data_IF_723665977644
#
_entry.id   IF_723665977644
#
_cell.length_a   1.000
_cell.length_b   1.000
_cell.length_c   1.000
_cell.angle_alpha   90.00
_cell.angle_beta   90.00
_cell.angle_gamma   90.00
#
_symmetry.space_group_name_H-M   'P 1'
#
loop_
_entity.id
_entity.type
_entity.pdbx_description
1 polymer ?
#
# COMPACT_ATOMS: atom_id res chain seq x y z
N UNK A 1 -18.30 -22.28 14.34
CA UNK A 1 -17.08 -21.22 14.04
C UNK A 1 -15.59 -21.78 13.84
N UNK A 2 -15.07 -21.46 12.79
CA UNK A 2 -13.86 -21.88 12.37
C UNK A 2 -12.78 -21.74 13.74
N UNK A 3 -11.18 -22.21 13.62
CA UNK A 3 -10.44 -21.87 13.97
C UNK A 3 -10.04 -20.51 13.85
N UNK A 4 -9.78 -19.81 14.83
CA UNK A 4 -9.33 -18.41 14.60
C UNK A 4 -7.84 -18.58 14.06
N UNK A 5 -7.64 -17.40 12.86
CA UNK A 5 -6.52 -17.92 12.43
C UNK A 5 -5.15 -16.66 12.62
N UNK A 6 -4.64 -16.66 13.42
CA UNK A 6 -3.05 -16.10 14.13
C UNK A 6 -2.22 -15.34 13.29
N UNK A 7 -2.13 -13.87 13.21
CA UNK A 7 -1.61 -13.05 12.52
C UNK A 7 -0.33 -12.54 13.08
N UNK A 8 0.48 -12.34 12.40
CA UNK A 8 1.87 -11.30 12.81
C UNK A 8 1.69 -10.60 11.32
N UNK A 9 1.90 -9.25 11.30
CA UNK A 9 2.42 -8.26 9.70
C UNK A 9 4.04 -7.55 10.63
N UNK A 10 4.72 -7.38 9.09
CA UNK A 10 5.83 -6.65 9.31
C UNK A 10 5.72 -5.83 8.07
N UNK A 11 5.81 -4.65 7.86
CA UNK A 11 5.75 -3.81 7.10
C UNK A 11 6.76 -2.82 7.39
N UNK A 12 7.62 -2.07 6.75
CA UNK A 12 8.72 -0.84 7.47
C UNK A 12 7.88 0.21 7.23
N UNK A 13 6.65 0.10 6.64
CA UNK A 13 5.84 1.93 6.16
C UNK A 13 4.91 1.57 7.54
N UNK A 14 4.69 2.25 8.62
CA UNK A 14 4.49 2.00 9.91
C UNK A 14 3.00 2.48 9.00
N UNK A 15 2.45 2.90 8.62
CA UNK A 15 1.19 3.24 8.30
C UNK A 15 0.13 2.22 7.65
N UNK A 16 1.31 1.24 6.73
CA UNK A 16 0.29 0.33 6.26
C UNK A 16 0.52 -0.89 7.16
N UNK A 17 1.61 -1.27 7.78
CA UNK A 17 1.13 -2.16 9.16
C UNK A 17 0.43 -2.52 10.09
N UNK A 18 0.39 -0.62 10.24
CA UNK A 18 -0.76 -0.42 11.47
C UNK A 18 -2.29 -0.94 11.04
N UNK A 19 -2.19 -0.21 9.81
CA UNK A 19 -3.84 0.11 8.85
C UNK A 19 -4.45 -1.67 8.79
N UNK A 20 -3.44 -2.35 8.19
CA UNK A 20 -3.60 -3.75 7.88
C UNK A 20 -4.07 -4.17 8.88
N UNK A 21 -3.51 -4.21 10.24
CA UNK A 21 -3.80 -4.94 11.69
C UNK A 21 -4.93 -4.54 12.19
N UNK A 22 -5.00 -3.19 11.99
CA UNK A 22 -6.91 -2.57 12.16
C UNK A 22 -8.13 -3.45 11.67
N UNK A 23 -7.56 -3.10 10.78
CA UNK A 23 -8.50 -4.08 9.45
C UNK A 23 -8.96 -5.55 9.13
N UNK A 24 -7.89 -6.21 9.28
CA UNK A 24 -7.46 -7.53 9.72
C UNK A 24 -7.90 -7.94 10.88
N UNK A 25 -7.87 -7.49 12.37
CA UNK A 25 -8.54 -7.73 13.56
C UNK A 25 -9.78 -7.26 13.74
N UNK A 26 -10.12 -6.56 12.41
CA UNK A 26 -12.04 -6.60 13.05
C UNK A 26 -12.70 -7.48 12.28
N UNK A 27 -12.21 -8.41 11.64
CA UNK A 27 -12.39 -10.02 11.01
C UNK A 27 -12.73 -10.45 11.93
N UNK A 28 -13.92 -11.52 12.34
CA UNK A 28 -14.78 -12.45 13.51
C UNK A 28 -13.61 -13.79 13.01
N UNK A 29 -13.04 -14.49 12.03
CA UNK A 29 -12.14 -15.41 12.11
C UNK A 29 -10.56 -15.14 11.93
N UNK A 30 -9.91 -13.72 12.17
CA UNK A 30 -8.39 -13.18 12.24
C UNK A 30 -8.19 -12.97 13.41
N UNK A 31 -6.80 -12.84 14.21
CA UNK A 31 -6.65 -12.05 15.49
C UNK A 31 -5.18 -11.62 15.36
N UNK A 32 -4.66 -10.32 15.21
CA UNK A 32 -3.60 -9.89 15.43
C UNK A 32 -2.81 -9.95 16.33
N UNK A 33 -1.85 -10.97 16.57
CA UNK A 33 -0.77 -11.07 17.34
C UNK A 33 0.19 -9.53 17.63
N UNK A 34 0.73 -9.05 16.81
CA UNK A 34 1.77 -8.40 16.66
C UNK A 34 1.87 -7.40 15.47
N UNK A 35 2.36 -6.33 15.27
CA UNK A 35 3.00 -5.90 13.97
C UNK A 35 4.71 -5.06 14.67
N UNK A 36 5.31 -5.45 13.53
CA UNK A 36 7.11 -5.32 13.14
C UNK A 36 7.38 -4.38 12.23
N UNK A 37 8.07 -3.35 12.31
CA UNK A 37 8.25 -2.12 11.21
C UNK A 37 9.66 -2.79 10.74
N UNK A 38 10.61 -4.12 11.50
CA UNK A 38 12.02 -4.11 10.23
C UNK A 38 11.99 -5.79 10.37
N UNK A 39 12.88 -6.23 9.96
CA UNK A 39 12.81 -7.94 9.83
C UNK A 39 13.29 -8.29 11.36
N UNK A 40 14.34 -8.18 11.96
CA UNK A 40 14.53 -8.56 13.75
C UNK A 40 13.35 -8.77 14.41
N UNK A 41 12.58 -7.93 14.52
CA UNK A 41 11.25 -7.74 15.30
C UNK A 41 10.16 -8.41 14.69
N UNK A 42 10.08 -8.51 13.20
CA UNK A 42 8.97 -9.52 12.69
C UNK A 42 9.92 -11.09 13.08
N UNK A 43 10.90 -11.63 13.11
CA UNK A 43 11.13 -12.72 13.18
C UNK A 43 11.12 -12.91 14.71
N UNK A 44 11.41 -12.10 15.92
CA UNK A 44 11.09 -11.96 17.10
C UNK A 44 9.67 -12.30 17.55
N UNK A 45 8.31 -11.66 17.10
CA UNK A 45 7.62 -11.80 17.11
C UNK A 45 6.51 -13.31 16.23
N UNK A 46 7.52 -13.44 15.87
CA UNK A 46 7.40 -14.73 14.84
C UNK A 46 7.34 -16.00 15.94
N UNK A 47 8.68 -16.03 16.19
CA UNK A 47 9.22 -16.80 17.09
C UNK A 47 8.35 -17.43 18.75
N UNK A 48 7.96 -15.99 19.35
CA UNK A 48 7.17 -15.72 20.30
C UNK A 48 5.87 -16.56 19.97
N UNK A 49 5.27 -15.87 19.08
CA UNK A 49 3.21 -16.24 18.86
C UNK A 49 3.28 -17.39 18.38
N UNK A 50 4.62 -17.87 17.33
CA UNK A 50 4.17 -18.98 16.34
C UNK A 50 3.13 -19.04 15.90
N UNK A 51 2.78 -17.57 14.27
CA UNK A 51 1.53 -17.31 14.48
C UNK A 51 1.12 -18.11 13.09
N UNK A 52 -0.09 -18.39 12.68
CA UNK A 52 -0.59 -19.29 11.41
C UNK A 52 -0.25 -18.55 10.46
N UNK A 53 0.02 -17.31 10.42
CA UNK A 53 0.61 -16.68 8.64
C UNK A 53 1.25 -15.25 9.33
N UNK A 54 2.21 -15.05 8.09
CA UNK A 54 3.01 -14.03 9.06
C UNK A 54 2.74 -13.35 7.74
N UNK A 55 2.50 -12.03 7.62
CA UNK A 55 2.16 -10.92 6.37
C UNK A 55 3.74 -10.33 6.54
N UNK A 56 4.59 -10.16 5.46
CA UNK A 56 5.50 -9.47 5.07
C UNK A 56 5.87 -8.93 3.86
N UNK A 57 6.20 -7.13 4.25
CA UNK A 57 6.34 -6.06 3.29
C UNK A 57 7.81 -6.68 2.42
N UNK A 58 7.82 -6.65 1.81
CA UNK A 58 9.09 -6.79 0.57
C UNK A 58 10.16 -5.57 0.47
N UNK A 59 9.39 -4.68 1.10
CA UNK A 59 10.41 -3.57 1.12
C UNK A 59 11.18 -3.07 2.10
N UNK A 60 11.51 -4.33 2.70
CA UNK A 60 12.92 -3.75 3.77
C UNK A 60 13.92 -3.72 3.57
N UNK A 61 14.73 -2.41 4.14
CA UNK A 61 15.47 -1.74 3.15
C UNK A 61 16.95 -2.92 3.43
N UNK A 62 17.91 -3.20 2.67
CA UNK A 62 19.25 -4.17 2.86
C UNK A 62 18.45 -5.85 2.45
N UNK A 63 19.79 -6.58 2.69
CA UNK A 63 19.43 -7.67 1.84
C UNK A 63 18.99 -8.31 2.60
N UNK A 64 17.88 -7.99 4.07
CA UNK A 64 16.88 -8.69 4.73
C UNK A 64 16.12 -9.57 3.95
N UNK A 65 15.66 -9.55 3.02
CA UNK A 65 14.48 -10.04 1.97
C UNK A 65 15.05 -11.55 1.65
N UNK A 66 15.93 -11.61 1.26
CA UNK A 66 16.51 -13.38 1.10
C UNK A 66 16.73 -13.85 2.81
N UNK A 67 17.04 -13.23 3.39
CA UNK A 67 17.28 -14.26 4.65
C UNK A 67 16.13 -14.04 5.25
N UNK A 68 14.98 -13.78 5.27
CA UNK A 68 13.95 -13.29 6.26
C UNK A 68 13.27 -14.50 6.00
N UNK A 69 12.63 -14.86 4.93
CA UNK A 69 11.67 -16.01 4.66
C UNK A 69 12.43 -17.41 5.59
N UNK A 70 13.54 -17.62 5.13
CA UNK A 70 14.19 -18.60 5.68
C UNK A 70 14.78 -18.73 6.79
N UNK A 71 14.85 -17.39 7.70
CA UNK A 71 14.83 -17.44 9.18
C UNK A 71 13.36 -17.52 9.99
N UNK A 72 12.38 -17.03 9.36
CA UNK A 72 11.12 -17.25 9.39
C UNK A 72 10.51 -19.05 9.38
N UNK A 73 11.04 -19.64 8.41
CA UNK A 73 10.73 -20.80 8.22
C UNK A 73 11.47 -21.56 9.71
N UNK A 74 12.59 -21.39 9.96
CA UNK A 74 13.47 -21.65 10.98
C UNK A 74 13.05 -22.00 11.92
N UNK A 75 12.11 -20.25 12.78
CA UNK A 75 12.12 -20.35 13.93
C UNK A 75 10.42 -20.77 13.96
N UNK A 76 9.69 -20.92 12.99
CA UNK A 76 8.20 -21.16 12.72
C UNK A 76 8.38 -21.63 11.29
N UNK A 77 8.27 -23.15 11.24
CA UNK A 77 8.34 -23.93 10.35
C UNK A 77 6.84 -23.49 9.71
N UNK A 78 5.88 -23.92 10.76
CA UNK A 78 4.26 -23.97 10.47
C UNK A 78 3.72 -22.38 10.22
N UNK A 79 3.86 -21.60 10.41
CA UNK A 79 3.97 -20.37 9.97
C UNK A 79 3.84 -20.27 7.87
N UNK A 80 2.69 -19.97 7.62
CA UNK A 80 2.71 -19.66 6.16
C UNK A 80 2.99 -18.43 6.26
N UNK A 81 3.71 -17.83 4.98
CA UNK A 81 4.65 -16.78 4.64
C UNK A 81 3.45 -16.35 3.23
N UNK A 82 3.14 -14.92 3.95
CA UNK A 82 2.49 -14.23 2.39
C UNK A 82 3.16 -12.69 2.23
N UNK A 83 3.89 -12.74 1.40
CA UNK A 83 4.87 -11.50 0.95
C UNK A 83 3.47 -10.36 0.41
N UNK A 84 4.22 -8.78 0.84
CA UNK A 84 3.39 -7.59 0.16
C UNK A 84 4.48 -7.10 -0.73
N UNK A 85 4.20 -6.67 -2.03
CA UNK A 85 4.99 -6.31 -2.75
C UNK A 85 4.34 -4.96 -3.40
N UNK A 86 5.24 -3.71 -3.81
CA UNK A 86 4.99 -2.73 -4.57
C UNK A 86 5.10 -2.61 -6.05
N UNK A 87 6.25 -4.08 -6.65
CA UNK A 87 6.63 -4.62 -7.78
C UNK A 87 5.81 -5.21 -8.11
N UNK A 88 5.59 -5.84 -9.42
CA UNK A 88 4.57 -7.43 -10.07
C UNK A 88 6.51 -7.82 -10.17
N UNK A 89 7.26 -9.20 -9.72
CA UNK A 89 8.26 -9.82 -10.08
C UNK A 89 7.81 -9.86 -11.42
N UNK A 90 8.92 -10.32 -12.76
CA UNK A 90 8.73 -10.63 -13.70
C UNK A 90 7.78 -11.54 -13.84
N UNK A 91 8.76 -12.76 -12.97
CA UNK A 91 8.10 -14.17 -12.54
C UNK A 91 7.54 -14.07 -11.42
N UNK A 92 6.05 -14.16 -11.24
CA UNK A 92 5.81 -14.54 -9.39
C UNK A 92 6.28 -15.65 -9.26
N UNK A 93 5.59 -16.43 -9.85
CA UNK A 93 5.54 -18.04 -9.54
C UNK A 93 7.06 -18.73 -9.20
N UNK A 94 8.23 -17.80 -9.89
CA UNK A 94 9.55 -18.16 -9.18
C UNK A 94 10.10 -17.37 -8.04
N UNK A 95 9.34 -16.36 -8.17
CA UNK A 95 9.84 -15.40 -6.80
C UNK A 95 9.59 -15.62 -5.66
N UNK A 96 7.79 -16.30 -5.58
CA UNK A 96 7.77 -17.08 -3.95
C UNK A 96 8.61 -18.13 -3.73
N UNK A 97 8.51 -18.97 -5.25
CA UNK A 97 9.22 -20.39 -4.83
C UNK A 97 10.52 -20.41 -4.19
N UNK A 98 11.24 -19.09 -4.71
CA UNK A 98 12.90 -19.15 -4.45
C UNK A 98 13.03 -18.66 -3.38
N UNK A 99 12.27 -17.73 -2.59
CA UNK A 99 12.05 -17.52 -1.22
C UNK A 99 11.49 -18.41 -0.17
N UNK A 100 11.03 -19.31 -1.00
CA UNK A 100 10.09 -20.54 -0.17
C UNK A 100 8.60 -19.62 0.87
N UNK A 101 8.26 -18.55 -0.06
CA UNK A 101 7.03 -18.20 0.65
C UNK A 101 5.58 -18.96 0.24
N UNK A 102 4.66 -18.67 0.63
CA UNK A 102 3.21 -19.26 0.68
C UNK A 102 2.13 -18.54 -0.01
N UNK A 103 2.63 -17.38 -0.60
CA UNK A 103 1.96 -16.69 -1.52
C UNK A 103 2.49 -15.20 -1.77
N UNK A 104 2.09 -14.32 -2.28
CA UNK A 104 2.33 -13.60 -2.48
C UNK A 104 1.08 -12.32 -3.03
N UNK A 105 0.79 -11.07 -2.76
CA UNK A 105 0.38 -9.92 -2.85
C UNK A 105 0.64 -8.47 -3.23
N UNK A 106 0.10 -7.77 -4.29
CA UNK A 106 0.72 -6.57 -4.39
C UNK A 106 0.48 -5.44 -3.29
N UNK A 107 1.19 -4.62 -3.00
CA UNK A 107 0.40 -3.71 -1.61
C UNK A 107 -0.65 -2.89 -2.01
N UNK A 108 -1.40 -2.86 -2.88
CA UNK A 108 -2.16 -2.00 -3.72
C UNK A 108 -3.53 -2.83 -3.29
N UNK A 109 -3.28 -4.45 -2.55
CA UNK A 109 -4.67 -4.94 -2.64
C UNK A 109 -5.05 -4.67 -1.76
N UNK A 110 -6.75 -4.81 -2.36
CA UNK A 110 -7.84 -4.33 -0.74
C UNK A 110 -7.92 -5.17 0.34
N UNK A 111 -8.17 -4.50 1.35
CA UNK A 111 -8.27 -5.61 2.49
C UNK A 111 -9.10 -6.61 2.24
N UNK A 112 -9.93 -6.97 1.53
CA UNK A 112 -10.86 -7.88 1.20
C UNK A 112 -9.53 -9.09 0.35
N UNK A 113 -9.41 -8.86 -0.64
CA UNK A 113 -8.10 -9.29 -1.13
C UNK A 113 -6.72 -9.89 -0.10
N UNK A 114 -6.52 -9.14 0.64
CA UNK A 114 -5.81 -9.62 1.59
C UNK A 114 -6.02 -10.67 2.57
N UNK A 115 -7.14 -10.83 3.39
CA UNK A 115 -8.06 -11.40 3.42
C UNK A 115 -8.38 -12.50 2.61
N UNK A 116 -8.80 -13.12 2.12
CA UNK A 116 -9.17 -13.70 0.96
C UNK A 116 -7.62 -14.59 0.58
N UNK A 117 -6.95 -14.03 0.73
CA UNK A 117 -5.20 -14.85 0.23
C UNK A 117 -4.97 -15.41 1.29
N UNK A 118 -5.27 -15.01 2.63
CA UNK A 118 -4.73 -15.48 3.93
C UNK A 118 -5.66 -16.91 4.21
N UNK A 119 -6.85 -16.59 3.88
CA UNK A 119 -7.53 -18.18 3.93
C UNK A 119 -7.49 -18.71 3.14
N UNK A 120 -6.85 -18.48 2.05
CA UNK A 120 -6.53 -19.61 1.22
C UNK A 120 -5.42 -20.13 1.39
N UNK A 121 -3.70 -19.43 1.76
CA UNK A 121 -2.76 -20.16 2.05
C UNK A 121 -3.12 -21.02 3.80
N UNK A 122 -3.99 -20.67 4.15
CA UNK A 122 -4.14 -21.41 5.19
C UNK A 122 -4.78 -22.89 4.98
N UNK A 123 -5.39 -22.70 4.11
CA UNK A 123 -6.09 -23.75 3.47
C UNK A 123 -5.20 -24.72 2.55
N UNK A 124 -3.65 -24.52 2.84
CA UNK A 124 -2.71 -24.92 2.21
C UNK A 124 -2.40 -24.89 0.71
N UNK A 125 -3.50 -23.80 -0.14
CA UNK A 125 -3.13 -23.81 -1.33
C UNK A 125 -1.97 -22.37 -1.14
N UNK A 126 -1.60 -22.62 -2.45
CA UNK A 126 -0.37 -21.37 -2.67
C UNK A 126 -1.24 -20.02 -3.36
N UNK A 127 -0.73 -19.83 -3.14
CA UNK A 127 -1.55 -17.83 -3.60
C UNK A 127 -0.53 -17.21 -4.22
N UNK A 128 -1.14 -16.54 -5.48
CA UNK A 128 -0.08 -15.83 -5.98
C UNK A 128 -1.91 -14.63 -6.51
N UNK A 129 -1.55 -13.57 -5.80
CA UNK A 129 -2.59 -12.79 -6.17
C UNK A 129 -1.63 -11.87 -6.94
N UNK A 130 -1.92 -11.88 -8.94
CA UNK A 130 -1.24 -10.78 -9.44
C UNK A 130 -1.92 -9.74 -8.86
N UNK A 131 -0.87 -8.68 -9.66
CA UNK A 131 -1.89 -7.27 -9.77
C UNK A 131 -2.47 -7.72 -10.93
N UNK A 132 -3.57 -7.66 -10.86
CA UNK A 132 -4.30 -7.89 -11.78
C UNK A 132 -4.88 -6.32 -11.85
N UNK A 133 -4.49 -6.71 -13.25
CA UNK A 133 -4.64 -4.83 -14.19
C UNK A 133 -5.53 -3.95 -12.76
N UNK A 134 -5.00 -3.30 -11.94
CA UNK A 134 -5.69 -2.65 -11.16
C UNK A 134 -7.23 -2.85 -11.33
N UNK A 135 -8.62 -2.87 -10.94
CA UNK A 135 -10.05 -2.87 -11.07
C UNK A 135 -10.01 -1.61 -11.69
N UNK A 136 -10.06 -1.40 -13.52
CA UNK A 136 -10.23 -0.71 -14.38
C UNK A 136 -11.31 0.05 -13.74
N UNK A 137 -10.90 1.23 -12.94
CA UNK A 137 -11.76 1.89 -11.88
C UNK A 137 -12.80 1.74 -12.70
N UNK A 138 -13.86 1.16 -12.01
CA UNK A 138 -14.95 0.55 -12.59
C UNK A 138 -15.43 2.31 -13.17
N UNK A 139 -15.54 2.18 -14.44
CA UNK A 139 -15.52 3.82 -14.96
C UNK A 139 -16.97 4.08 -14.46
N UNK A 140 -17.07 5.28 -13.26
CA UNK A 140 -18.23 5.40 -12.60
C UNK A 140 -17.76 7.31 -13.10
N UNK A 141 -18.98 7.15 -14.48
CA UNK A 141 -19.43 8.31 -15.04
C UNK A 141 -19.09 9.77 -14.69
N UNK A 142 -19.56 9.37 -13.41
CA UNK A 142 -19.67 10.50 -12.40
C UNK A 142 -17.76 11.04 -11.76
N UNK A 143 -16.99 10.38 -11.37
CA UNK A 143 -15.73 10.24 -11.02
C UNK A 143 -15.13 10.91 -12.19
N UNK A 144 -15.05 10.12 -13.50
CA UNK A 144 -14.14 10.29 -14.75
C UNK A 144 -14.76 12.45 -15.08
N UNK A 145 -16.26 12.48 -14.67
CA UNK A 145 -16.80 14.17 -15.19
C UNK A 145 -16.04 14.70 -13.99
N UNK A 146 -16.11 14.48 -13.02
CA UNK A 146 -15.14 15.46 -11.65
C UNK A 146 -13.55 15.65 -11.90
N UNK A 147 -12.80 14.65 -12.47
CA UNK A 147 -11.85 14.69 -13.38
C UNK A 147 -11.20 14.86 -14.32
N UNK A 148 -12.12 15.09 -15.26
CA UNK A 148 -12.15 15.97 -16.75
C UNK A 148 -12.70 17.61 -16.57
N UNK A 149 -13.26 17.99 -15.04
CA UNK A 149 -13.29 19.57 -14.59
C UNK A 149 -12.10 20.29 -14.11
N UNK A 150 -11.15 19.49 -14.01
CA UNK A 150 -10.32 19.92 -13.53
C UNK A 150 -8.96 20.26 -14.32
N UNK A 151 -8.73 21.30 -14.24
CA UNK A 151 -8.12 22.28 -15.52
C UNK A 151 -6.29 21.55 -15.07
N UNK A 152 -5.36 21.54 -16.32
CA UNK A 152 -3.90 21.82 -16.29
C UNK A 152 -3.29 21.73 -15.01
N UNK A 153 -3.32 23.35 -14.78
CA UNK A 153 -2.87 23.86 -13.51
C UNK A 153 -3.67 23.20 -12.26
N UNK A 154 -4.66 22.90 -12.16
CA UNK A 154 -5.25 22.20 -11.02
C UNK A 154 -4.41 20.50 -10.99
N UNK A 155 -4.39 19.93 -11.68
CA UNK A 155 -3.93 18.97 -11.81
C UNK A 155 -2.50 18.64 -11.00
N UNK A 156 -1.68 19.55 -12.21
CA UNK A 156 -0.46 19.83 -11.70
C UNK A 156 -0.48 20.43 -9.92
N UNK A 157 -0.84 21.14 -9.44
CA UNK A 157 -1.01 21.50 -8.15
C UNK A 157 -1.55 20.30 -7.17
N UNK A 158 -2.45 19.79 -7.60
CA UNK A 158 -3.05 18.42 -6.98
C UNK A 158 -1.54 17.41 -6.86
N UNK A 159 -0.98 17.12 -7.84
CA UNK A 159 0.31 15.85 -7.93
C UNK A 159 1.55 16.83 -6.73
N UNK A 160 1.74 18.52 -6.71
CA UNK A 160 2.35 19.05 -5.96
C UNK A 160 1.81 18.63 -4.63
N UNK A 161 0.77 18.54 -3.53
CA UNK A 161 0.03 18.34 -2.44
C UNK A 161 0.04 16.68 -2.11
N UNK A 162 0.22 15.88 -2.98
CA UNK A 162 -0.30 14.87 -2.94
C UNK A 162 1.41 14.21 -2.81
N UNK A 163 2.45 14.82 -3.08
CA UNK A 163 3.47 15.33 -2.40
C UNK A 163 4.30 15.70 -1.48
N UNK A 164 3.32 15.42 -0.71
CA UNK A 164 3.50 16.44 0.70
C UNK A 164 3.92 18.22 0.90
N UNK A 165 3.82 19.03 -0.56
CA UNK A 165 4.06 20.45 -0.28
C UNK A 165 2.98 20.98 0.06
N UNK A 166 3.88 21.90 1.38
CA UNK A 166 2.61 23.09 1.89
C UNK A 166 2.18 24.50 0.99
N UNK A 167 1.05 25.03 0.40
CA UNK A 167 0.96 25.91 -0.15
C UNK A 167 1.93 26.88 -0.26
N UNK A 168 2.59 26.90 0.56
CA UNK A 168 3.79 28.35 1.07
C UNK A 168 4.40 27.74 -0.37
N UNK A 169 4.72 25.96 -0.09
CA UNK A 169 5.82 25.76 -1.20
C UNK A 169 5.52 25.68 -2.29
N UNK A 170 4.46 25.50 -2.51
CA UNK A 170 3.56 25.24 -4.09
C UNK A 170 3.89 26.52 -4.42
N UNK A 171 3.30 27.90 -3.53
CA UNK A 171 3.42 29.39 -4.20
C UNK A 171 4.75 29.37 -4.82
N UNK A 172 5.84 29.53 -3.31
CA UNK A 172 7.23 29.84 -4.06
C UNK A 172 7.78 29.24 -5.39
N UNK A 173 7.62 28.26 -5.37
CA UNK A 173 8.46 27.04 -6.50
C UNK A 173 7.47 27.01 -8.36
N UNK A 174 5.99 27.13 -8.05
CA UNK A 174 5.51 27.97 -9.25
C UNK A 174 5.00 29.68 -9.08
N UNK A 175 6.02 30.46 -8.70
CA UNK A 175 5.76 31.86 -8.64
C UNK A 175 4.31 32.01 -8.56
N UNK A 176 3.37 32.07 -7.77
CA UNK A 176 2.20 32.06 -7.63
C UNK A 176 2.32 32.97 -6.06
N UNK A 177 1.34 33.64 -5.70
CA UNK A 177 1.08 34.25 -4.77
C UNK A 177 0.03 33.47 -3.94
N UNK A 178 0.28 33.34 -2.36
CA UNK A 178 0.11 32.18 -1.39
C UNK A 178 -1.83 31.94 -1.73
N UNK A 179 -1.82 33.07 -2.30
CA UNK A 179 -3.96 33.42 -1.98
C UNK A 179 -4.15 33.23 -3.60
N UNK A 180 -3.35 32.88 -4.71
CA UNK A 180 -4.22 31.79 -5.79
C UNK A 180 -3.76 30.47 -5.29
N UNK A 181 -3.10 29.90 -4.72
CA UNK A 181 -3.12 28.62 -4.52
C UNK A 181 -3.83 28.06 -3.74
N UNK A 182 -4.22 29.01 -2.94
CA UNK A 182 -5.50 28.71 -1.77
C UNK A 182 -6.52 28.86 -2.75
N UNK A 183 -7.14 29.51 -3.90
CA UNK A 183 -8.15 29.67 -4.63
C UNK A 183 -7.79 28.03 -5.37
N UNK A 184 -6.86 27.82 -6.17
CA UNK A 184 -6.61 26.97 -6.90
C UNK A 184 -6.81 25.22 -5.93
N UNK A 185 -6.90 25.27 -4.59
CA UNK A 185 -6.77 24.42 -3.92
C UNK A 185 -8.24 24.30 -3.57
N UNK A 186 -9.09 25.15 -3.05
CA UNK A 186 -10.60 25.34 -3.01
C UNK A 186 -10.86 24.94 -4.41
N UNK A 187 -10.81 25.24 -5.48
CA UNK A 187 -11.50 25.18 -6.86
C UNK A 187 -11.40 23.63 -7.00
N UNK A 188 -10.67 23.06 -6.57
CA UNK A 188 -10.01 21.41 -6.69
C UNK A 188 -10.92 20.71 -5.74
N UNK A 189 -11.14 21.29 -4.39
CA UNK A 189 -11.60 20.35 -3.38
C UNK A 189 -13.22 20.31 -3.99
N UNK A 190 -13.55 21.33 -4.56
CA UNK A 190 -14.98 21.30 -5.11
C UNK A 190 -15.28 20.98 -6.14
N UNK A 191 -14.52 20.66 -7.11
CA UNK A 191 -14.74 20.24 -8.06
C UNK A 191 -14.29 18.76 -7.74
N UNK A 192 -14.02 18.05 -6.97
CA UNK A 192 -13.42 16.51 -6.98
C UNK A 192 -14.37 16.57 -5.67
N UNK A 193 -15.69 17.31 -4.86
CA UNK A 193 -16.76 16.84 -3.99
C UNK A 193 -15.86 16.23 -2.87
N UNK A 194 -15.05 16.77 -2.47
CA UNK A 194 -14.46 16.12 -1.41
C UNK A 194 -13.64 17.76 -0.72
N UNK A 195 -14.02 17.40 1.04
CA UNK A 195 -14.01 18.97 2.04
C UNK A 195 -12.31 19.17 2.33
N UNK A 196 -11.82 18.47 2.40
CA UNK A 196 -9.75 18.81 2.99
C UNK A 196 -8.85 17.78 1.85
N UNK A 197 -8.03 18.85 2.14
CA UNK A 197 -6.44 18.27 1.14
C UNK A 197 -6.34 17.20 1.58
N UNK A 198 -6.69 16.35 2.19
CA UNK A 198 -6.10 15.02 2.33
C UNK A 198 -6.90 13.94 1.96
N UNK A 199 -8.51 14.42 1.94
CA UNK A 199 -9.26 13.57 1.00
C UNK A 199 -9.28 14.18 -0.88
N UNK A 200 -8.71 15.19 -0.70
CA UNK A 200 -8.30 15.37 -2.74
C UNK A 200 -7.16 14.54 -2.71
N UNK A 201 -6.09 14.28 -1.56
CA UNK A 201 -5.49 13.97 -2.16
C UNK A 201 -4.93 12.05 -2.31
N UNK A 202 -6.08 11.44 -1.29
CA UNK A 202 -6.74 10.33 -0.93
C UNK A 202 -7.34 9.88 -2.40
N UNK A 203 -8.15 11.00 -2.88
CA UNK A 203 -9.54 10.64 -3.85
C UNK A 203 -8.40 10.49 -5.04
N UNK A 204 -6.98 11.38 -5.59
CA UNK A 204 -6.03 11.52 -6.66
C UNK A 204 -5.45 10.21 -6.47
N UNK A 205 -4.81 9.56 -5.48
CA UNK A 205 -4.38 8.26 -5.00
C UNK A 205 -5.48 6.97 -5.43
N UNK A 206 -6.33 7.06 -4.85
CA UNK A 206 -7.74 6.08 -5.61
C UNK A 206 -7.97 5.85 -6.69
N UNK A 207 -7.88 7.07 -7.64
CA UNK A 207 -8.22 7.34 -9.10
C UNK A 207 -7.18 7.14 -9.70
N UNK A 208 -5.80 7.35 -9.30
CA UNK A 208 -4.92 7.32 -9.93
C UNK A 208 -4.43 8.72 -11.30
N UNK A 209 -4.81 9.43 -10.81
CA UNK A 209 -4.82 11.00 -11.42
C UNK A 209 -3.07 10.92 -10.74
N UNK A 210 -2.26 10.55 -10.17
CA UNK A 210 -0.84 10.91 -9.71
C UNK A 210 -0.31 9.56 -9.67
N UNK A 211 0.91 9.40 -10.46
CA UNK A 211 1.59 8.38 -9.73
C UNK A 211 2.33 8.23 -8.94
N UNK A 212 2.12 6.87 -8.10
CA UNK A 212 2.78 6.57 -6.49
C UNK A 212 4.02 6.45 -6.81
N UNK A 213 4.72 7.70 -6.53
CA UNK A 213 5.94 7.27 -6.28
C UNK A 213 7.30 7.84 -6.83
N UNK A 214 6.52 8.93 -7.83
CA UNK A 214 8.12 9.38 -8.46
C UNK A 214 8.43 10.66 -7.94
N UNK A 215 9.36 10.44 -7.06
CA UNK A 215 9.75 11.75 -6.32
C UNK A 215 11.01 12.64 -6.66
N UNK A 216 11.16 12.31 -8.51
CA UNK A 216 12.38 12.71 -8.94
C UNK A 216 11.72 13.18 -10.25
N UNK A 217 10.63 12.97 -10.99
CA UNK A 217 10.50 13.29 -12.30
C UNK A 217 9.92 14.66 -12.58
N UNK A 218 10.20 15.76 -11.72
CA UNK A 218 9.46 16.98 -12.16
C UNK A 218 10.47 18.03 -12.20
N UNK A 219 12.29 17.77 -11.54
CA UNK A 219 13.48 18.31 -11.89
C UNK A 219 13.52 18.33 -12.94
N UNK A 220 13.04 17.78 -14.16
CA UNK A 220 13.53 17.46 -15.83
C UNK A 220 12.83 18.59 -16.43
N UNK A 221 11.81 19.67 -16.25
CA UNK A 221 11.16 20.41 -17.15
C UNK A 221 11.39 21.82 -16.88
N UNK A 222 12.35 22.66 -16.46
CA UNK A 222 12.79 23.27 -16.38
C UNK A 222 14.48 23.69 -16.99
N UNK A 223 14.07 23.74 -18.11
CA UNK A 223 15.67 23.59 -18.90
C UNK A 223 15.03 24.70 -19.95
#
# INVERSE_FOLDING_TARGET
MGPVVSLVIADPQELLAEGLAIVLDAEDDFAVLGVAHDGPGALELTAEYQPTVLLLGASFPGSALTATPTAVKAVSPATRLLLLTGQAPGDPVAAVTAVGADGLLPTDSSSRQVANAIRTVVDGTPTIVMATEPPRPRHDPRVDLRVRTLSNRERELLGLLANGWSNRRIAQECFLSLNTVRTHVQSILVKLGVHSKLEAVAFAYQHRLIPIGDRDGWDRHSA
#
